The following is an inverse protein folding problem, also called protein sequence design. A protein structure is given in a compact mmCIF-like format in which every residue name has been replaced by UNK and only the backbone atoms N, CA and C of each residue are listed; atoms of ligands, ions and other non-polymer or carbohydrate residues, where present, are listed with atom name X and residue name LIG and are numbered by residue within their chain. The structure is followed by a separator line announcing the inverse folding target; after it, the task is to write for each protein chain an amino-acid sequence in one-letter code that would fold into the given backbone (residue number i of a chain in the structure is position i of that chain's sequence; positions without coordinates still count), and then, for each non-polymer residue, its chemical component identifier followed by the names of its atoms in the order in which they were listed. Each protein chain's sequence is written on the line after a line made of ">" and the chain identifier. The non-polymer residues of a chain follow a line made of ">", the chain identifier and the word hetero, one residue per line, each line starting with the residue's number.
data_IF_436579569432
#
_entry.id   IF_436579569432
#
_cell.length_a   1.000
_cell.length_b   1.000
_cell.length_c   1.000
_cell.angle_alpha   90.00
_cell.angle_beta   90.00
_cell.angle_gamma   90.00
#
_symmetry.space_group_name_H-M   'P 1'
#
loop_
_entity.id
_entity.type
_entity.pdbx_description
1 polymer ?
#
# COMPACT_ATOMS: atom_id res chain seq x y z
N UNK A 1 2.40 -1.02 21.65
CA UNK A 1 1.80 0.54 21.35
C UNK A 1 0.38 0.85 20.87
N UNK A 2 -0.01 1.56 21.45
CA UNK A 2 -1.57 1.83 20.74
C UNK A 2 -1.29 3.01 19.74
N UNK A 3 -1.23 2.75 18.55
CA UNK A 3 -1.43 3.68 17.62
C UNK A 3 -3.13 3.98 17.69
N UNK A 4 -3.39 5.49 18.00
CA UNK A 4 -4.43 5.86 18.35
C UNK A 4 -5.35 6.01 16.87
N UNK A 5 -6.44 5.42 17.23
CA UNK A 5 -7.95 5.45 15.92
C UNK A 5 -7.51 6.78 15.15
N UNK A 6 -7.24 7.60 15.45
CA UNK A 6 -7.06 8.82 14.46
C UNK A 6 -6.37 8.63 13.32
N UNK A 7 -4.91 8.39 13.94
CA UNK A 7 -3.67 7.96 12.79
C UNK A 7 -4.32 7.14 12.15
N UNK A 8 -5.25 5.93 12.12
CA UNK A 8 -5.52 4.71 10.92
C UNK A 8 -6.20 5.92 10.24
N UNK A 9 -6.73 6.90 10.02
CA UNK A 9 -7.98 7.32 9.76
C UNK A 9 -7.69 8.51 8.72
N UNK A 10 -5.90 8.89 9.12
CA UNK A 10 -5.54 10.04 8.40
C UNK A 10 -4.13 9.39 7.30
N UNK A 11 -4.08 8.36 8.25
CA UNK A 11 -3.17 7.98 7.12
C UNK A 11 -2.71 7.22 5.86
N UNK A 12 -2.17 8.01 4.60
CA UNK A 12 -2.29 7.95 3.52
C UNK A 12 -1.59 6.71 3.16
N UNK A 13 -1.96 5.90 2.17
CA UNK A 13 -1.44 4.83 1.50
C UNK A 13 0.26 5.22 1.18
N UNK A 14 0.70 6.29 0.70
CA UNK A 14 2.20 6.94 0.97
C UNK A 14 3.11 6.63 2.32
N UNK A 15 2.67 7.40 3.41
CA UNK A 15 2.77 7.23 4.59
C UNK A 15 2.91 5.30 5.01
N UNK A 16 1.84 4.90 4.82
CA UNK A 16 1.83 3.02 4.84
C UNK A 16 3.13 2.72 4.29
N UNK A 17 3.48 2.91 3.07
CA UNK A 17 4.07 2.23 2.59
C UNK A 17 5.48 2.54 2.45
N UNK A 18 5.57 3.41 2.91
CA UNK A 18 6.91 4.17 3.44
C UNK A 18 7.33 3.28 4.90
N UNK A 19 6.95 3.34 5.87
CA UNK A 19 6.58 2.60 6.63
C UNK A 19 6.67 0.97 6.54
N UNK A 20 6.20 0.23 5.87
CA UNK A 20 6.01 -0.99 5.30
C UNK A 20 7.46 -1.31 4.51
N UNK A 21 8.11 -0.55 3.75
CA UNK A 21 9.41 -0.61 3.29
C UNK A 21 10.40 -0.76 4.07
N UNK A 22 10.38 0.24 5.50
CA UNK A 22 11.16 -0.08 6.44
C UNK A 22 11.26 -0.93 7.33
N UNK A 23 9.76 -1.39 7.79
CA UNK A 23 9.50 -2.54 8.73
C UNK A 23 9.61 -3.67 8.08
N UNK A 24 8.81 -3.95 6.94
CA UNK A 24 8.48 -5.45 6.91
C UNK A 24 8.90 -5.29 5.53
N UNK A 25 9.39 -4.86 4.67
CA UNK A 25 10.35 -5.17 3.06
C UNK A 25 11.38 -5.79 3.49
N UNK A 26 12.42 -5.20 4.56
CA UNK A 26 13.70 -6.22 4.97
C UNK A 26 13.75 -7.51 4.85
N UNK A 27 12.64 -7.84 5.51
CA UNK A 27 11.98 -9.20 6.27
C UNK A 27 11.91 -9.90 5.19
N UNK A 28 11.74 -9.64 4.12
CA UNK A 28 11.32 -10.61 2.67
C UNK A 28 12.32 -10.62 1.43
N UNK A 29 12.80 -12.30 1.24
CA UNK A 29 13.56 -12.57 0.46
C UNK A 29 13.78 -11.75 -0.82
N UNK A 30 12.87 -10.82 -0.93
CA UNK A 30 12.65 -9.96 -2.28
C UNK A 30 12.95 -8.64 -1.73
N UNK A 31 13.75 -8.05 -0.90
CA UNK A 31 13.27 -7.06 -0.22
C UNK A 31 13.74 -5.91 -0.80
N UNK A 32 14.84 -5.64 -2.03
CA UNK A 32 14.72 -4.75 -2.90
C UNK A 32 13.77 -4.62 -3.69
N UNK A 33 13.51 -5.24 -4.26
CA UNK A 33 11.93 -4.93 -5.41
C UNK A 33 10.81 -4.67 -4.65
N UNK A 34 10.68 -5.15 -3.16
CA UNK A 34 9.65 -4.70 -2.76
C UNK A 34 9.35 -3.64 -2.39
N UNK A 35 10.53 -2.68 -1.82
CA UNK A 35 10.74 -1.96 -1.45
C UNK A 35 10.85 -0.61 -2.61
N UNK A 36 11.04 -1.18 -3.61
CA UNK A 36 11.65 -0.27 -4.89
C UNK A 36 9.76 -0.36 -5.76
N UNK A 37 9.29 -1.26 -5.47
CA UNK A 37 7.48 -1.07 -5.81
C UNK A 37 6.32 -0.10 -4.92
N UNK A 38 7.05 -0.64 -3.46
CA UNK A 38 6.43 0.29 -2.59
C UNK A 38 6.88 1.60 -2.67
N UNK A 39 7.98 2.47 -2.71
CA UNK A 39 8.70 3.80 -2.92
C UNK A 39 8.34 4.51 -4.52
N UNK A 40 7.74 3.32 -5.23
CA UNK A 40 7.11 3.89 -7.11
C UNK A 40 5.77 3.74 -6.87
N UNK A 41 4.82 3.35 -6.03
CA UNK A 41 3.61 3.35 -5.77
C UNK A 41 3.39 4.33 -4.65
N UNK A 42 4.33 4.78 -4.05
CA UNK A 42 4.31 5.82 -2.81
C UNK A 42 3.81 6.89 -3.71
N UNK A 43 4.72 7.72 -5.26
CA UNK A 43 4.80 8.69 -5.77
C UNK A 43 3.34 8.81 -6.64
N UNK A 44 2.45 7.80 -6.58
CA UNK A 44 1.06 7.66 -7.59
C UNK A 44 0.01 8.64 -7.40
N UNK A 45 -0.89 8.72 -7.70
CA UNK A 45 -2.39 9.46 -7.13
C UNK A 45 -3.36 8.55 -6.33
N UNK A 46 -2.54 7.48 -6.59
CA UNK A 46 -3.44 6.53 -5.57
C UNK A 46 -2.95 6.60 -3.91
N UNK A 47 -1.77 6.87 -3.84
CA UNK A 47 -1.10 6.96 -2.39
C UNK A 47 -1.64 8.20 -2.17
N UNK A 48 -1.68 8.76 -2.32
CA UNK A 48 -1.92 10.36 -1.64
C UNK A 48 -3.33 9.84 -1.00
N UNK A 49 -4.26 9.00 -1.22
CA UNK A 49 -5.59 9.09 -0.77
C UNK A 49 -5.05 8.01 0.91
N UNK A 50 -6.09 8.63 1.91
CA UNK A 50 -6.17 7.45 3.17
C UNK A 50 -6.67 6.11 2.68
N UNK A 51 -6.14 5.83 3.54
CA UNK A 51 -6.50 4.34 3.23
C UNK A 51 -7.94 3.56 3.24
N UNK A 52 -8.20 4.48 4.20
CA UNK A 52 -9.97 3.92 4.85
C UNK A 52 -10.87 4.66 3.18
N UNK A 53 -10.32 5.77 2.70
CA UNK A 53 -10.65 6.17 1.43
C UNK A 53 -10.11 5.46 0.33
N UNK A 54 -9.40 4.15 -0.26
CA UNK A 54 -9.52 3.87 -1.49
C UNK A 54 -10.74 2.91 -1.29
N UNK A 55 -11.35 2.73 -2.23
CA UNK A 55 -12.22 2.02 -3.24
C UNK A 55 -11.93 0.97 -4.03
N UNK A 56 -12.53 -0.06 -4.30
CA UNK A 56 -12.01 -0.99 -5.71
C UNK A 56 -12.33 0.12 -7.02
N UNK A 57 -12.59 1.58 -6.78
CA UNK A 57 -12.54 2.25 -7.98
C UNK A 57 -11.18 2.90 -8.43
N UNK A 58 -10.81 3.25 -7.36
CA UNK A 58 -9.15 3.69 -7.44
C UNK A 58 -8.29 2.67 -7.27
N UNK A 59 -8.75 1.66 -7.06
CA UNK A 59 -7.69 0.49 -7.30
C UNK A 59 -7.97 -0.11 -9.07
N UNK A 60 -9.13 -0.14 -9.78
CA UNK A 60 -9.16 -0.19 -11.15
C UNK A 60 -8.63 0.74 -11.82
N UNK A 61 -8.61 2.34 -11.17
CA UNK A 61 -7.78 3.06 -11.75
C UNK A 61 -6.84 3.24 -12.22
N UNK A 62 -5.60 2.54 -10.99
CA UNK A 62 -4.24 1.99 -10.98
C UNK A 62 -4.08 1.46 -11.93
N UNK A 63 -4.80 0.29 -11.76
CA UNK A 63 -4.58 -0.77 -12.72
C UNK A 63 -4.61 -0.09 -14.58
N UNK A 64 -5.97 0.54 -14.64
CA UNK A 64 -5.65 0.60 -16.16
C UNK A 64 -4.39 2.13 -16.47
N UNK A 65 -4.43 3.26 -15.38
CA UNK A 65 -2.81 3.62 -15.70
C UNK A 65 -1.67 3.17 -15.84
N UNK A 66 -1.70 2.29 -14.95
CA UNK A 66 -0.24 0.62 -15.42
C UNK A 66 -0.31 0.56 -16.59
N UNK A 67 -1.86 -0.24 -16.88
CA UNK A 67 -1.80 -0.86 -18.67
C UNK A 67 -1.33 0.24 -20.01
N UNK A 68 -1.96 1.23 -19.62
CA UNK A 68 -1.91 2.42 -20.62
C UNK A 68 0.22 2.74 -20.38
N UNK A 69 0.36 2.25 -19.20
CA UNK A 69 2.08 2.36 -19.36
C UNK A 69 2.89 1.43 -19.68
N UNK A 70 2.23 0.27 -20.70
CA UNK A 70 2.54 -0.75 -20.82
C UNK A 70 3.08 -2.11 -20.17
N UNK A 71 2.83 -1.48 -18.39
CA UNK A 71 3.36 -2.42 -17.70
C UNK A 71 2.76 -3.97 -17.78
N UNK A 72 3.17 -5.06 -17.86
CA UNK A 72 2.48 -6.02 -18.22
C UNK A 72 2.17 -6.79 -16.53
N UNK A 73 0.82 -7.31 -16.87
CA UNK A 73 -0.35 -7.34 -16.01
C UNK A 73 0.42 -7.94 -15.03
N UNK A 74 1.41 -9.40 -15.03
CA UNK A 74 1.98 -9.73 -13.96
C UNK A 74 2.41 -8.77 -12.53
N UNK A 75 3.31 -7.67 -13.30
CA UNK A 75 3.80 -6.28 -12.24
C UNK A 75 3.05 -5.72 -11.41
N UNK A 76 1.72 -5.57 -12.31
CA UNK A 76 0.62 -4.65 -11.62
C UNK A 76 0.28 -5.30 -10.12
N UNK A 77 -0.12 -7.42 -10.39
CA UNK A 77 -0.49 -7.76 -9.67
C UNK A 77 0.55 -7.63 -8.54
N UNK A 78 1.83 -7.75 -8.76
CA UNK A 78 3.02 -7.86 -7.80
C UNK A 78 3.01 -6.62 -6.83
N UNK A 79 3.02 -5.10 -7.98
CA UNK A 79 2.57 -4.21 -6.79
C UNK A 79 1.45 -4.15 -6.36
N UNK A 80 0.36 -4.81 -6.46
CA UNK A 80 -1.36 -4.58 -5.54
C UNK A 80 -0.72 -5.79 -4.20
N UNK A 81 -0.08 -6.94 -4.57
CA UNK A 81 0.34 -7.54 -3.18
C UNK A 81 1.05 -7.24 -2.14
N UNK A 82 1.51 -6.17 -2.55
CA UNK A 82 2.08 -5.33 -1.27
C UNK A 82 1.33 -4.79 -0.64
N UNK A 83 0.42 -3.61 -1.10
CA UNK A 83 -0.61 -3.31 -0.55
C UNK A 83 -1.93 -3.94 0.38
N UNK A 84 -1.73 -4.99 -0.15
CA UNK A 84 -2.91 -6.22 0.07
C UNK A 84 -2.38 -6.27 1.14
N UNK A 85 -1.64 -6.94 1.52
CA UNK A 85 -0.95 -7.20 3.04
C UNK A 85 -0.31 -6.22 3.92
N UNK A 86 -0.14 -4.90 3.30
CA UNK A 86 -0.27 -3.82 4.26
C UNK A 86 -1.45 -3.53 4.61
N UNK A 87 -2.97 -3.42 3.94
CA UNK A 87 -4.01 -3.18 4.61
C UNK A 87 -4.09 -4.36 5.39
N UNK A 88 -3.97 -5.35 5.67
CA UNK A 88 -3.94 -6.50 6.31
C UNK A 88 -3.24 -6.06 7.70
N UNK A 89 -1.71 -6.30 7.77
CA UNK A 89 -1.05 -5.10 8.67
C UNK A 89 -1.29 -4.07 9.20
N UNK A 90 -1.76 -2.99 8.56
CA UNK A 90 -2.14 -2.08 8.45
C UNK A 90 -3.99 -1.99 9.61
N UNK A 91 -4.39 -2.75 9.23
CA UNK A 91 -5.58 -3.69 9.87
C UNK A 91 -5.36 -4.18 11.19
N UNK A 92 -4.45 -4.97 11.26
CA UNK A 92 -3.94 -5.74 12.30
C UNK A 92 -3.08 -5.47 13.51
N UNK A 93 -2.16 -4.67 12.72
CA UNK A 93 -1.01 -3.80 13.60
C UNK A 93 -1.21 -2.82 13.92
N UNK A 94 -1.93 -1.81 13.64
CA UNK A 94 -2.19 -0.56 13.52
C UNK A 94 -3.94 -0.46 14.56
N UNK A 95 -4.46 -1.19 14.81
CA UNK A 95 -5.98 -1.34 15.40
C UNK A 95 -6.70 -1.10 14.80
N UNK A 96 -7.12 -1.17 13.62
CA UNK A 96 -8.40 -0.97 12.87
C UNK A 96 -9.04 -2.31 12.87
N UNK A 97 -9.43 -3.04 14.19
CA UNK A 97 -10.18 -3.78 14.58
C UNK A 97 -10.97 -2.67 15.59
N UNK A 98 -12.43 -2.69 14.83
CA UNK A 98 -13.39 -2.49 16.15
C UNK A 98 -13.82 -3.89 16.21
N UNK A 99 -14.83 -3.76 17.78
CA UNK A 99 -15.50 -4.53 18.44
C UNK A 99 -16.31 -5.34 17.66
#
# INVERSE_FOLDING_TARGET
>A
MFVSRIEAESTTLAEALERYALDAAPKKKDAYHVTLRCRRLSKRTLARKALAAIRGKDIAAFIRERQDEGVGTHMIRLGLVSPSHLFNTARTAWGMESP
#
